data_IF_337787542267
#
_entry.id   IF_337787542267
#
_cell.length_a   1.000
_cell.length_b   1.000
_cell.length_c   1.000
_cell.angle_alpha   90.00
_cell.angle_beta   90.00
_cell.angle_gamma   90.00
#
_symmetry.space_group_name_H-M   'P 1'
#
loop_
_entity.id
_entity.type
_entity.pdbx_description
1 polymer ?
#
# COMPACT_ATOMS: atom_id res chain seq x y z
N UNK A 1 5.03 20.87 12.21
CA UNK A 1 5.67 21.97 13.15
C UNK A 1 6.51 22.55 12.57
N UNK A 2 6.08 23.98 12.05
CA UNK A 2 6.69 25.14 11.05
C UNK A 2 7.11 26.22 12.37
N UNK A 3 8.34 26.81 11.87
CA UNK A 3 8.90 27.86 13.15
C UNK A 3 9.52 27.49 14.37
N UNK A 4 9.52 26.20 14.44
CA UNK A 4 10.84 25.59 15.97
C UNK A 4 11.75 25.19 15.67
N UNK A 5 12.86 25.73 16.45
CA UNK A 5 14.25 24.97 16.48
C UNK A 5 14.41 23.95 17.05
N UNK A 6 15.19 22.53 16.58
CA UNK A 6 15.32 21.55 17.37
C UNK A 6 16.15 22.25 19.07
N UNK A 7 15.34 21.50 20.03
CA UNK A 7 15.50 21.23 21.45
C UNK A 7 16.70 20.13 21.68
N UNK A 8 17.56 20.71 22.69
CA UNK A 8 18.06 19.05 23.20
C UNK A 8 17.54 17.76 23.17
N UNK A 9 17.53 17.19 22.95
CA UNK A 9 17.27 15.77 23.26
C UNK A 9 16.42 15.19 21.26
N UNK A 10 16.28 16.60 20.53
CA UNK A 10 15.69 16.22 19.44
C UNK A 10 16.86 15.41 18.20
N UNK A 11 16.10 14.57 17.67
CA UNK A 11 16.93 13.62 16.90
C UNK A 11 16.55 14.12 15.07
N UNK A 12 17.35 14.40 14.20
CA UNK A 12 17.03 14.62 12.91
C UNK A 12 17.44 13.94 12.08
N UNK A 13 18.18 12.58 12.30
CA UNK A 13 18.84 11.45 11.59
C UNK A 13 17.06 10.47 11.26
N UNK A 14 18.27 9.45 10.08
CA UNK A 14 16.79 8.23 9.82
C UNK A 14 16.54 7.31 11.55
N UNK A 15 15.79 7.14 11.43
CA UNK A 15 15.09 6.31 12.67
C UNK A 15 15.59 4.99 13.14
N UNK A 16 15.98 4.80 11.29
CA UNK A 16 16.01 3.09 11.05
C UNK A 16 15.05 1.74 11.35
N UNK A 17 13.89 2.41 10.79
CA UNK A 17 12.24 1.56 11.37
C UNK A 17 12.77 0.16 10.23
N UNK A 18 12.69 -0.97 10.67
CA UNK A 18 12.70 -2.28 10.29
C UNK A 18 12.00 -2.10 8.73
N UNK A 19 10.74 -1.70 8.78
CA UNK A 19 10.39 -1.77 7.49
C UNK A 19 9.02 -1.02 7.18
N UNK A 20 8.78 0.31 7.31
CA UNK A 20 7.73 1.38 7.36
C UNK A 20 6.58 1.05 5.82
N UNK A 21 7.27 0.62 5.21
CA UNK A 21 6.38 0.20 3.26
C UNK A 21 5.73 -1.10 3.81
N UNK A 22 5.79 -1.92 4.69
CA UNK A 22 5.19 -3.35 5.21
C UNK A 22 4.94 -3.59 6.55
N UNK A 23 4.48 -2.97 7.24
CA UNK A 23 3.77 -2.15 8.69
C UNK A 23 4.78 -2.60 9.97
N UNK A 24 5.94 -2.99 9.32
CA UNK A 24 7.08 -3.41 10.51
C UNK A 24 8.18 -2.21 11.36
N UNK A 25 7.31 -1.36 12.34
CA UNK A 25 7.46 -0.14 12.68
C UNK A 25 8.63 -0.34 14.21
N UNK A 26 9.11 -1.12 14.05
CA UNK A 26 10.36 -1.42 14.68
C UNK A 26 11.84 -1.00 15.05
N UNK A 27 12.15 -0.33 15.84
CA UNK A 27 13.75 0.32 15.33
C UNK A 27 14.60 -0.84 15.26
N UNK A 28 15.79 -0.83 14.59
CA UNK A 28 16.91 -1.49 14.16
C UNK A 28 17.94 -1.74 15.45
N UNK A 29 18.66 -2.38 15.87
CA UNK A 29 19.43 -2.72 16.92
C UNK A 29 20.17 -1.44 16.50
N UNK A 30 20.63 -0.92 15.61
CA UNK A 30 21.73 0.11 15.20
C UNK A 30 21.16 1.63 15.28
N UNK A 31 19.83 1.34 15.43
CA UNK A 31 18.66 3.04 15.60
C UNK A 31 20.22 4.26 16.54
N UNK A 32 19.92 5.27 15.66
CA UNK A 32 20.05 6.37 16.83
C UNK A 32 19.20 6.82 17.86
N UNK A 33 17.43 5.78 17.59
CA UNK A 33 16.72 6.28 18.91
C UNK A 33 16.83 5.65 19.59
N UNK A 34 17.26 4.27 19.58
CA UNK A 34 18.07 3.19 20.70
C UNK A 34 18.48 3.78 22.15
N UNK A 35 17.92 3.10 23.05
CA UNK A 35 18.50 3.69 24.36
C UNK A 35 18.45 5.61 24.51
N UNK A 36 17.82 6.21 23.83
CA UNK A 36 17.92 7.92 23.38
C UNK A 36 16.69 8.50 24.16
N UNK A 37 15.53 7.92 24.78
CA UNK A 37 14.53 8.44 24.85
C UNK A 37 14.90 9.13 26.59
N UNK A 38 13.95 9.52 26.97
CA UNK A 38 13.71 10.21 28.42
C UNK A 38 13.39 9.06 29.42
N UNK A 39 13.99 8.40 30.41
CA UNK A 39 13.31 7.93 31.43
C UNK A 39 12.68 8.35 32.06
N UNK A 40 12.50 9.76 32.94
CA UNK A 40 12.36 10.39 33.61
C UNK A 40 10.62 10.17 33.56
N UNK A 41 10.15 9.94 32.22
CA UNK A 41 8.78 9.86 32.16
C UNK A 41 8.22 8.85 31.57
N UNK A 42 8.82 7.60 32.15
CA UNK A 42 8.42 6.15 32.15
C UNK A 42 7.72 5.83 33.14
N UNK A 43 6.43 5.61 33.22
CA UNK A 43 5.68 4.58 34.63
C UNK A 43 6.00 3.06 34.16
N UNK A 44 6.51 2.78 35.41
CA UNK A 44 6.25 1.06 35.72
C UNK A 44 5.64 0.27 35.12
N UNK A 45 4.53 0.43 34.83
CA UNK A 45 3.55 -0.47 33.77
C UNK A 45 3.42 0.25 32.43
N UNK A 46 4.28 1.05 32.15
CA UNK A 46 4.43 1.40 30.76
C UNK A 46 5.01 0.32 29.67
N UNK A 47 4.29 -0.37 28.41
CA UNK A 47 4.47 -1.07 27.74
C UNK A 47 4.69 -0.30 26.27
N UNK A 48 5.43 -0.91 25.29
CA UNK A 48 5.87 -1.12 23.91
C UNK A 48 4.77 -1.45 23.19
N UNK A 49 5.24 -1.02 21.92
CA UNK A 49 4.10 -1.58 21.01
C UNK A 49 3.65 -3.16 20.85
N UNK A 50 5.39 -3.85 21.30
CA UNK A 50 5.30 -5.51 21.60
C UNK A 50 4.49 -6.20 22.92
N UNK A 51 3.92 -4.86 23.87
CA UNK A 51 3.74 -5.77 25.04
C UNK A 51 4.89 -5.77 25.84
N UNK A 52 6.18 -5.33 25.48
CA UNK A 52 7.25 -6.03 26.67
C UNK A 52 7.41 -4.39 27.52
N UNK A 53 8.46 -4.26 28.22
CA UNK A 53 8.05 -3.06 29.45
C UNK A 53 9.32 -2.05 28.35
N UNK A 54 9.15 -0.30 28.86
CA UNK A 54 9.14 0.23 28.29
C UNK A 54 10.93 0.82 28.72
N UNK A 55 11.19 0.25 29.72
CA UNK A 55 12.42 0.70 30.23
C UNK A 55 13.60 -1.12 30.81
N UNK A 56 14.01 -1.35 30.06
CA UNK A 56 14.94 -2.95 29.49
C UNK A 56 16.20 -2.66 30.76
N UNK A 57 16.35 -1.43 31.21
CA UNK A 57 17.28 -1.14 32.39
C UNK A 57 18.57 -0.19 30.85
N UNK A 58 18.52 -0.75 29.95
CA UNK A 58 19.22 0.35 28.85
C UNK A 58 19.06 1.73 28.80
N UNK A 59 17.78 1.72 28.79
CA UNK A 59 17.39 3.25 28.70
C UNK A 59 16.43 3.41 27.81
N UNK A 60 15.36 3.87 27.51
CA UNK A 60 13.74 3.87 26.67
C UNK A 60 14.52 4.66 25.48
N UNK A 61 13.75 3.97 24.57
CA UNK A 61 13.89 4.34 23.06
C UNK A 61 13.17 5.53 22.98
N UNK A 62 13.67 6.39 21.71
CA UNK A 62 12.87 7.12 21.02
C UNK A 62 11.53 6.48 20.61
N UNK A 63 10.58 6.76 20.60
CA UNK A 63 9.27 6.05 19.36
C UNK A 63 8.45 4.89 20.50
N UNK A 64 7.43 3.99 19.54
CA UNK A 64 6.65 3.01 19.99
C UNK A 64 7.13 1.74 20.80
N UNK A 65 8.31 1.74 19.72
CA UNK A 65 8.81 0.44 20.02
C UNK A 65 10.29 0.10 20.95
N UNK A 66 10.42 -0.51 22.06
CA UNK A 66 11.85 -0.90 22.69
C UNK A 66 12.84 -2.07 22.21
N UNK A 67 13.76 -1.51 21.82
CA UNK A 67 14.65 -2.75 21.24
C UNK A 67 15.40 -3.45 22.48
N UNK A 68 15.23 -4.63 22.24
CA UNK A 68 16.16 -5.44 22.97
C UNK A 68 17.54 -6.14 21.67
N UNK A 69 18.07 -5.30 20.72
CA UNK A 69 18.62 -5.86 20.10
C UNK A 69 18.53 -6.55 19.02
N UNK A 70 16.97 -6.94 18.74
CA UNK A 70 16.61 -7.89 17.92
C UNK A 70 16.77 -7.21 16.47
N UNK A 71 17.69 -8.02 15.64
CA UNK A 71 17.45 -7.48 13.81
C UNK A 71 15.86 -7.94 13.02
N UNK A 72 15.38 -6.88 12.78
CA UNK A 72 13.88 -7.17 12.51
C UNK A 72 14.22 -7.45 10.61
N UNK A 73 13.89 -7.89 10.35
CA UNK A 73 13.36 -7.88 9.03
C UNK A 73 12.86 -7.50 7.29
N UNK A 74 13.21 -7.18 6.99
CA UNK A 74 12.91 -5.99 6.05
C UNK A 74 11.45 -6.94 5.12
N UNK A 75 10.53 -6.62 4.92
CA UNK A 75 9.28 -7.01 4.08
C UNK A 75 9.74 -7.98 3.04
N UNK A 76 8.62 -8.14 1.78
CA UNK A 76 7.18 -8.24 2.31
C UNK A 76 6.97 -9.08 3.39
N UNK A 77 6.34 -9.02 4.11
CA UNK A 77 5.93 -10.06 5.37
C UNK A 77 5.20 -11.55 4.94
N UNK A 78 4.32 -11.05 3.68
CA UNK A 78 3.74 -12.16 2.98
C UNK A 78 3.58 -11.76 1.75
N UNK A 79 3.26 -12.36 0.86
CA UNK A 79 3.21 -13.04 -0.91
C UNK A 79 2.06 -13.46 -0.99
N UNK A 80 0.92 -13.05 -1.40
CA UNK A 80 -0.14 -13.68 -1.67
C UNK A 80 -0.33 -13.29 -3.57
N UNK A 81 -0.79 -14.99 -4.03
CA UNK A 81 -0.40 -14.91 -5.19
C UNK A 81 -2.47 -15.11 -5.75
N UNK A 82 -2.52 -14.53 -6.59
CA UNK A 82 -4.53 -14.39 -7.80
C UNK A 82 -3.76 -14.56 -9.12
N UNK A 83 -5.02 -15.73 -9.69
CA UNK A 83 -4.95 -16.18 -10.57
C UNK A 83 -6.35 -16.16 -11.01
N UNK A 84 -6.99 -16.01 -12.62
CA UNK A 84 -8.39 -15.86 -13.06
C UNK A 84 -8.67 -17.33 -12.83
N UNK A 85 -8.19 -18.34 -12.62
CA UNK A 85 -8.65 -20.09 -11.78
C UNK A 85 -8.11 -20.12 -10.86
N UNK A 86 -8.05 -19.21 -9.77
CA UNK A 86 -8.09 -19.47 -8.24
C UNK A 86 -9.38 -19.18 -7.75
N UNK A 87 -9.38 -19.22 -5.98
CA UNK A 87 -10.38 -19.43 -4.98
C UNK A 87 -10.20 -18.41 -4.37
N UNK A 88 -10.96 -18.01 -3.81
CA UNK A 88 -11.12 -16.80 -2.70
C UNK A 88 -11.19 -17.62 -1.25
N UNK A 89 -11.69 -18.22 -1.39
CA UNK A 89 -11.20 -19.59 0.03
C UNK A 89 -10.00 -20.05 -0.20
N UNK A 90 -8.87 -20.13 -1.06
CA UNK A 90 -7.83 -20.47 -1.33
C UNK A 90 -6.57 -19.07 -0.25
N UNK A 91 -5.86 -19.59 0.61
CA UNK A 91 -4.86 -18.56 1.44
C UNK A 91 -3.96 -17.63 0.59
N UNK A 92 -4.02 -18.18 -0.47
CA UNK A 92 -3.44 -17.25 -1.88
C UNK A 92 -1.54 -17.64 -1.85
N UNK A 93 -0.92 -18.44 -0.57
CA UNK A 93 0.52 -18.75 -0.56
C UNK A 93 1.27 -19.27 -1.43
N UNK A 94 0.33 -20.21 -2.97
CA UNK A 94 1.15 -20.56 -4.03
C UNK A 94 0.26 -20.21 -4.98
N UNK A 95 0.75 -20.40 -6.29
CA UNK A 95 -0.14 -20.73 -7.51
C UNK A 95 -0.71 -21.54 -7.17
N UNK A 96 -0.91 -22.56 -6.75
CA UNK A 96 -1.61 -23.58 -6.74
C UNK A 96 -3.10 -23.48 -5.61
N UNK A 97 -2.24 -22.51 -4.77
CA UNK A 97 -3.72 -22.15 -3.47
C UNK A 97 -4.03 -20.27 -4.18
N UNK A 98 -3.91 -20.11 -5.11
CA UNK A 98 -4.07 -18.66 -5.61
C UNK A 98 -5.67 -17.97 -5.23
N UNK A 99 -5.97 -16.97 -4.66
CA UNK A 99 -6.84 -16.66 -4.57
C UNK A 99 -7.58 -16.20 -6.18
N UNK A 100 -8.86 -15.75 -5.77
CA UNK A 100 -9.54 -15.63 -7.44
C UNK A 100 -9.19 -14.24 -7.43
N UNK A 101 -9.57 -13.39 -7.12
CA UNK A 101 -10.25 -11.62 -7.28
C UNK A 101 -8.77 -11.38 -6.57
N UNK A 102 -8.81 -9.99 -7.00
CA UNK A 102 -7.09 -9.42 -6.49
C UNK A 102 -7.80 -8.44 -5.41
N UNK A 103 -9.01 -7.90 -5.32
CA UNK A 103 -9.30 -7.61 -4.00
C UNK A 103 -9.09 -8.44 -2.93
N UNK A 104 -9.43 -9.61 -2.83
CA UNK A 104 -9.43 -11.14 -2.40
C UNK A 104 -8.21 -11.04 -1.60
N UNK A 105 -6.87 -10.71 -2.68
CA UNK A 105 -5.73 -10.50 -2.69
C UNK A 105 -4.83 -9.56 -2.23
N UNK A 106 -5.32 -8.09 -1.97
CA UNK A 106 -5.10 -7.33 -1.37
C UNK A 106 -5.58 -7.49 0.56
N UNK A 107 -6.52 -8.24 0.77
CA UNK A 107 -7.22 -7.76 1.93
C UNK A 107 -6.51 -9.24 2.36
N UNK A 108 -5.81 -9.95 2.07
CA UNK A 108 -4.54 -11.07 2.74
C UNK A 108 -3.33 -10.37 2.77
N UNK A 109 -2.91 -9.46 1.98
CA UNK A 109 -1.51 -9.13 1.71
C UNK A 109 -1.46 -7.77 3.08
N UNK A 110 -2.64 -6.78 2.91
CA UNK A 110 -2.47 -5.40 4.01
C UNK A 110 -2.68 -6.15 5.41
N UNK A 111 -3.41 -7.37 6.05
CA UNK A 111 -3.30 -7.61 7.53
C UNK A 111 -2.17 -8.20 7.90
N UNK A 112 -0.84 -8.20 7.13
CA UNK A 112 0.06 -8.74 7.10
C UNK A 112 1.17 -7.31 7.00
N UNK A 113 1.42 -6.48 5.91
CA UNK A 113 2.16 -6.14 4.97
C UNK A 113 2.34 -7.07 4.04
N UNK A 114 2.01 -6.73 2.85
CA UNK A 114 2.71 -7.27 1.61
C UNK A 114 2.59 -7.36 0.45
N UNK A 115 2.92 -8.04 -0.50
CA UNK A 115 2.94 -8.35 -2.18
C UNK A 115 1.66 -9.10 -2.49
N UNK A 116 1.30 -8.53 -3.54
CA UNK A 116 0.16 -9.29 -4.16
C UNK A 116 0.31 -9.47 -5.91
N UNK A 117 0.64 -10.89 -5.93
CA UNK A 117 1.14 -10.94 -7.18
C UNK A 117 -0.24 -11.77 -8.59
N UNK A 118 -0.57 -10.92 -8.95
CA UNK A 118 -1.50 -11.20 -10.30
C UNK A 118 -1.45 -11.66 -11.38
N UNK A 119 -1.90 -13.00 -11.88
CA UNK A 119 -1.37 -13.55 -12.98
C UNK A 119 -1.94 -12.95 -13.78
N UNK A 120 -1.95 -13.37 -15.13
CA UNK A 120 -2.19 -12.82 -16.40
C UNK A 120 -3.95 -13.35 -16.32
N UNK A 121 -4.31 -12.13 -17.07
CA UNK A 121 -6.02 -12.44 -16.91
C UNK A 121 -6.92 -11.10 -16.45
N UNK A 122 -7.95 -11.09 -17.36
CA UNK A 122 -8.87 -9.96 -16.87
C UNK A 122 -9.87 -10.41 -15.88
N UNK A 123 -9.33 -9.38 -14.87
CA UNK A 123 -10.36 -9.11 -13.98
C UNK A 123 -11.28 -8.29 -13.51
N UNK A 124 -12.83 -8.93 -13.72
CA UNK A 124 -13.61 -7.75 -13.71
C UNK A 124 -14.17 -7.20 -12.10
N UNK A 125 -14.07 -6.34 -11.96
CA UNK A 125 -13.70 -5.40 -11.04
C UNK A 125 -13.71 -4.45 -10.03
N UNK A 126 -13.84 -3.67 -9.06
CA UNK A 126 -12.91 -2.61 -8.82
C UNK A 126 -12.87 -2.66 -7.51
N UNK A 127 -11.45 -2.13 -7.48
CA UNK A 127 -10.38 -2.53 -6.27
C UNK A 127 -10.15 -1.48 -5.31
N UNK A 128 -10.07 -1.68 -4.07
CA UNK A 128 -9.78 -0.65 -2.87
C UNK A 128 -8.69 -1.23 -2.56
N UNK A 129 -7.27 -0.18 -3.36
CA UNK A 129 -5.74 -0.77 -2.61
C UNK A 129 -5.63 -0.16 -0.97
N UNK A 130 -5.49 -0.88 -0.09
CA UNK A 130 -5.31 -0.62 1.40
C UNK A 130 -3.94 -0.37 1.55
N UNK A 131 -3.54 -0.02 2.59
CA UNK A 131 -2.34 0.70 2.88
C UNK A 131 -1.90 -0.97 3.53
N UNK A 132 -0.18 -0.89 3.40
CA UNK A 132 0.40 -2.16 3.18
C UNK A 132 0.64 -3.02 2.42
N UNK A 133 -0.35 -2.91 1.08
CA UNK A 133 -0.82 -3.91 0.16
C UNK A 133 -0.08 -3.12 -1.08
N UNK A 134 0.93 -3.93 -1.51
CA UNK A 134 1.51 -3.61 -2.99
C UNK A 134 1.20 -4.93 -4.01
N UNK A 135 0.74 -4.11 -5.09
CA UNK A 135 -0.42 -4.83 -6.10
C UNK A 135 0.66 -5.02 -7.40
N UNK A 136 0.87 -6.20 -7.95
CA UNK A 136 1.70 -6.44 -9.55
C UNK A 136 1.25 -7.48 -10.18
N UNK A 137 0.72 -6.49 -11.57
CA UNK A 137 0.71 -7.63 -12.02
C UNK A 137 1.84 -7.93 -13.07
N UNK A 138 1.41 -8.64 -14.23
CA UNK A 138 2.59 -9.19 -15.23
C UNK A 138 2.97 -10.80 -15.03
N UNK A 139 2.33 -11.55 -14.21
CA UNK A 139 2.60 -12.88 -13.78
C UNK A 139 2.46 -14.07 -14.72
N UNK A 140 2.89 -14.78 -15.30
CA UNK A 140 2.26 -15.91 -15.95
C UNK A 140 1.50 -16.86 -15.07
N UNK A 141 1.84 -17.20 -13.87
CA UNK A 141 1.32 -17.90 -12.75
C UNK A 141 2.58 -19.05 -12.14
N UNK A 142 3.30 -18.86 -12.86
CA UNK A 142 4.79 -19.85 -12.22
C UNK A 142 5.73 -19.09 -11.49
N UNK A 143 6.02 -18.23 -11.70
CA UNK A 143 7.36 -17.39 -10.54
C UNK A 143 7.29 -17.85 -9.28
N UNK A 144 8.67 -17.88 -8.50
CA UNK A 144 8.98 -17.81 -6.96
C UNK A 144 9.51 -16.27 -7.10
N UNK A 145 9.98 -15.25 -7.58
CA UNK A 145 10.29 -14.06 -7.27
C UNK A 145 9.68 -13.10 -8.25
N UNK A 146 9.45 -11.90 -7.62
CA UNK A 146 8.97 -10.77 -7.91
C UNK A 146 9.18 -10.21 -9.62
N UNK A 147 10.65 -10.22 -9.50
CA UNK A 147 11.52 -10.01 -10.61
C UNK A 147 11.27 -10.31 -11.75
N UNK A 148 10.63 -11.47 -11.86
CA UNK A 148 10.64 -12.55 -13.16
C UNK A 148 9.18 -12.37 -13.52
N UNK A 149 8.59 -11.42 -13.25
CA UNK A 149 7.37 -10.85 -14.18
C UNK A 149 7.54 -10.73 -15.26
N UNK A 150 6.87 -9.93 -15.92
CA UNK A 150 6.80 -9.33 -17.42
C UNK A 150 5.68 -9.09 -17.62
N UNK A 151 5.34 -7.52 -17.19
CA UNK A 151 3.75 -7.15 -17.67
C UNK A 151 3.43 -6.84 -19.16
N UNK A 152 4.65 -6.72 -19.69
CA UNK A 152 4.39 -6.27 -20.86
C UNK A 152 3.96 -7.10 -21.54
N UNK A 153 4.13 -8.61 -21.46
CA UNK A 153 3.79 -10.35 -22.34
C UNK A 153 2.66 -10.65 -21.35
N UNK A 154 2.34 -10.71 -19.96
CA UNK A 154 2.17 -11.26 -18.99
C UNK A 154 0.52 -10.17 -19.03
N UNK A 155 -0.29 -9.56 -19.66
CA UNK A 155 -1.04 -8.66 -19.53
C UNK A 155 -1.95 -8.86 -18.39
N UNK A 156 -2.46 -8.07 -17.44
CA UNK A 156 -3.24 -8.35 -15.92
C UNK A 156 -4.08 -7.05 -16.61
N UNK A 157 -5.13 -7.61 -16.62
CA UNK A 157 -6.03 -6.61 -16.94
C UNK A 157 -7.03 -6.01 -15.17
N UNK A 158 -7.29 -4.98 -14.84
CA UNK A 158 -8.76 -4.68 -14.03
C UNK A 158 -9.82 -3.75 -14.99
N UNK A 159 -10.87 -4.84 -15.34
CA UNK A 159 -12.12 -4.07 -15.80
C UNK A 159 -12.93 -3.41 -15.07
N UNK A 160 -13.28 -2.12 -15.23
CA UNK A 160 -14.39 -1.83 -14.06
C UNK A 160 -15.74 -2.03 -14.45
N UNK A 161 -16.03 -2.31 -15.55
CA UNK A 161 -17.20 -2.48 -16.12
C UNK A 161 -17.98 -1.68 -16.44
N UNK A 162 -17.89 -0.50 -16.56
CA UNK A 162 -18.41 1.12 -17.02
C UNK A 162 -18.91 1.39 -15.38
N UNK A 163 -18.74 0.92 -14.72
CA UNK A 163 -19.01 1.89 -12.96
C UNK A 163 -17.94 2.12 -12.05
N UNK A 164 -17.97 3.41 -11.61
CA UNK A 164 -16.72 3.50 -10.60
C UNK A 164 -15.42 3.98 -10.93
N UNK A 165 -14.71 4.50 -9.90
CA UNK A 165 -13.48 4.19 -10.24
C UNK A 165 -12.82 2.75 -10.57
N UNK A 166 -12.06 2.39 -11.17
CA UNK A 166 -11.89 0.87 -11.18
C UNK A 166 -10.65 0.57 -10.10
N UNK A 167 -10.18 1.47 -9.82
CA UNK A 167 -9.05 1.44 -9.04
C UNK A 167 -8.88 3.10 -7.55
N UNK A 168 -9.67 2.56 -6.08
CA UNK A 168 -9.71 3.36 -5.64
C UNK A 168 -8.58 3.47 -4.76
N UNK A 169 -7.62 4.24 -4.18
CA UNK A 169 -6.61 4.62 -3.36
C UNK A 169 -7.30 5.36 -1.66
N UNK A 170 -7.80 4.98 -0.94
CA UNK A 170 -8.75 5.59 0.08
C UNK A 170 -8.23 5.24 1.43
N UNK A 171 -7.54 6.07 2.46
CA UNK A 171 -7.20 5.66 4.15
C UNK A 171 -7.00 6.83 5.07
N UNK A 172 -6.80 8.02 4.51
CA UNK A 172 -6.17 9.21 5.40
C UNK A 172 -4.75 9.17 5.82
N UNK A 173 -3.93 8.13 5.17
CA UNK A 173 -2.23 8.33 5.27
C UNK A 173 -2.05 9.19 4.07
N UNK A 174 -1.35 10.21 4.07
CA UNK A 174 -0.71 10.98 3.27
C UNK A 174 0.72 10.57 2.66
N UNK A 175 1.14 8.72 3.27
CA UNK A 175 2.55 8.77 2.66
C UNK A 175 2.40 7.32 2.33
N UNK A 176 3.62 7.06 1.45
CA UNK A 176 3.03 5.97 0.56
C UNK A 176 3.29 4.77 1.02
N UNK A 177 2.45 3.87 1.23
CA UNK A 177 2.48 2.52 2.04
C UNK A 177 1.35 1.76 1.18
N UNK A 178 1.28 1.53 -0.46
CA UNK A 178 0.56 1.05 -1.06
C UNK A 178 0.79 1.22 -2.69
N UNK A 179 0.89 0.69 -3.34
CA UNK A 179 1.40 0.14 -4.81
C UNK A 179 -0.15 -0.26 -5.53
N UNK A 180 0.37 0.67 -6.63
CA UNK A 180 -0.17 -0.67 -7.96
C UNK A 180 0.25 -0.55 -9.16
N UNK A 181 1.20 -1.94 -9.57
CA UNK A 181 2.50 -1.89 -11.12
C UNK A 181 1.79 -2.86 -11.57
N UNK A 182 2.01 -2.67 -13.10
CA UNK A 182 2.17 -3.35 -13.94
C UNK A 182 0.49 -4.11 -14.41
N UNK A 183 -0.45 -3.22 -14.60
CA UNK A 183 -1.69 -3.04 -14.92
C UNK A 183 -2.43 -2.60 -16.29
N UNK A 184 -3.31 -3.31 -16.77
CA UNK A 184 -4.14 -2.72 -17.68
C UNK A 184 -5.26 -2.44 -16.90
N UNK A 185 -5.71 -1.05 -16.75
CA UNK A 185 -6.79 -0.32 -15.92
C UNK A 185 -7.90 0.50 -17.10
N UNK A 186 -9.05 -0.23 -17.32
CA UNK A 186 -9.87 0.07 -18.30
C UNK A 186 -11.61 -0.01 -17.66
N UNK A 187 -11.90 1.17 -18.66
CA UNK A 187 -13.57 1.05 -17.95
C UNK A 187 -14.20 1.78 -16.93
N UNK A 188 -13.35 2.18 -16.65
CA UNK A 188 -14.14 2.92 -14.87
C UNK A 188 -14.69 4.13 -15.91
N UNK A 189 -15.41 4.46 -15.30
CA UNK A 189 -16.59 5.98 -14.98
C UNK A 189 -16.51 7.36 -13.64
N UNK A 190 -15.26 6.71 -12.91
CA UNK A 190 -15.03 7.43 -11.78
C UNK A 190 -16.21 7.25 -10.54
N UNK A 191 -15.46 8.03 -9.27
CA UNK A 191 -16.33 7.53 -8.15
C UNK A 191 -17.39 9.01 -7.76
N UNK A 192 -18.47 8.43 -7.40
CA UNK A 192 -19.34 9.55 -7.26
C UNK A 192 -18.92 10.04 -6.20
N UNK A 193 -19.28 11.60 -5.81
CA UNK A 193 -18.75 12.59 -4.54
C UNK A 193 -20.19 13.68 -4.63
N UNK A 194 -20.89 13.59 -3.61
CA UNK A 194 -22.13 14.60 -4.10
C UNK A 194 -22.62 14.27 -5.17
N UNK A 195 -22.64 15.43 -5.89
CA UNK A 195 -22.83 15.39 -7.56
C UNK A 195 -21.94 15.51 -8.95
N UNK A 196 -20.51 15.50 -8.34
CA UNK A 196 -19.12 14.86 -9.03
C UNK A 196 -18.45 13.71 -9.13
N UNK A 197 -18.14 12.87 -10.08
CA UNK A 197 -17.36 11.98 -10.52
C UNK A 197 -15.94 12.36 -10.82
N UNK A 198 -14.88 11.27 -9.85
CA UNK A 198 -13.97 11.61 -9.97
C UNK A 198 -13.29 10.16 -10.16
N UNK A 199 -11.86 10.29 -11.26
CA UNK A 199 -10.99 9.49 -11.27
C UNK A 199 -11.25 8.04 -11.97
N UNK A 200 -11.89 8.15 -13.35
CA UNK A 200 -12.43 6.99 -14.06
C UNK A 200 -11.36 5.88 -13.75
N UNK A 201 -10.07 6.08 -14.11
CA UNK A 201 -9.00 4.54 -13.71
C UNK A 201 -8.75 4.69 -12.27
N UNK A 202 -7.92 5.72 -11.67
CA UNK A 202 -7.65 5.51 -9.96
C UNK A 202 -7.96 6.59 -9.90
N UNK A 203 -8.31 6.72 -8.55
CA UNK A 203 -9.11 7.87 -7.93
C UNK A 203 -8.07 7.56 -6.26
N UNK A 204 -7.38 8.51 -6.06
CA UNK A 204 -6.34 8.89 -4.67
C UNK A 204 -7.35 9.80 -3.78
N UNK A 205 -7.54 9.33 -2.69
CA UNK A 205 -8.79 10.20 -1.69
C UNK A 205 -7.96 10.39 -0.40
N UNK A 206 -6.87 11.20 -0.07
CA UNK A 206 -5.95 11.37 1.45
C UNK A 206 -5.19 9.95 0.90
N UNK A 207 -4.57 9.49 -0.07
CA UNK A 207 -3.99 8.59 -0.01
C UNK A 207 -2.81 8.79 -0.78
N UNK A 208 -1.76 8.31 -0.71
CA UNK A 208 -0.01 8.69 -1.41
C UNK A 208 0.27 7.37 -2.47
N UNK A 209 -0.11 6.51 -2.82
CA UNK A 209 0.06 5.14 -3.25
C UNK A 209 1.21 5.59 -4.57
N UNK A 210 1.88 4.55 -5.04
CA UNK A 210 2.51 4.06 -6.02
C UNK A 210 2.20 4.14 -7.12
N UNK A 211 1.97 4.29 -8.34
CA UNK A 211 1.65 4.51 -9.27
C UNK A 211 2.58 3.91 -10.11
N UNK A 212 2.93 2.89 -10.66
CA UNK A 212 3.61 2.42 -11.86
C UNK A 212 3.51 1.45 -12.97
N UNK A 213 4.17 1.50 -14.18
CA UNK A 213 4.31 0.79 -14.83
C UNK A 213 2.64 0.09 -15.58
N UNK A 214 1.39 1.30 -15.84
CA UNK A 214 0.66 0.35 -16.03
C UNK A 214 -0.36 1.61 -16.93
N UNK A 215 -1.25 0.88 -17.97
CA UNK A 215 -1.67 1.39 -18.89
C UNK A 215 -3.58 1.51 -18.46
N UNK A 216 -3.53 2.76 -18.73
CA UNK A 216 -4.71 3.54 -18.07
C UNK A 216 -5.28 3.89 -19.62
N UNK A 217 -6.44 3.48 -19.83
CA UNK A 217 -6.86 3.18 -21.14
C UNK A 217 -8.45 2.82 -20.67
N UNK A 218 -9.45 3.74 -21.98
CA UNK A 218 -10.99 3.16 -22.02
C UNK A 218 -11.52 3.92 -20.05
N UNK A 219 -10.72 4.90 -19.75
CA UNK A 219 -11.92 5.44 -18.42
C UNK A 219 -12.46 6.67 -19.21
N UNK A 220 -12.88 6.79 -17.79
CA UNK A 220 -14.21 8.58 -18.51
C UNK A 220 -14.44 8.98 -16.95
N UNK A 221 -15.12 9.93 -16.93
CA UNK A 221 -16.16 10.10 -16.15
C UNK A 221 -16.92 11.21 -16.30
N UNK A 222 -17.47 10.91 -17.57
CA UNK A 222 -18.47 11.84 -18.30
C UNK A 222 -19.93 11.37 -17.93
N UNK A 223 -20.78 11.66 -17.34
CA UNK A 223 -22.03 11.37 -16.57
C UNK A 223 -22.94 12.44 -16.98
N UNK A 224 -23.99 11.60 -18.16
CA UNK A 224 -25.03 12.77 -18.18
C UNK A 224 -25.64 13.22 -16.55
N UNK A 225 -25.53 14.00 -16.67
CA UNK A 225 -26.38 15.33 -15.15
C UNK A 225 -25.03 15.63 -14.05
N UNK A 226 -23.62 15.08 -14.21
CA UNK A 226 -23.33 16.04 -13.53
C UNK A 226 -23.02 17.52 -13.71
N UNK A 227 -22.95 18.05 -12.94
CA UNK A 227 -22.51 19.59 -12.44
C UNK A 227 -21.50 20.34 -13.14
N UNK A 228 -21.15 19.59 -13.73
CA UNK A 228 -19.76 19.51 -14.65
C UNK A 228 -18.27 19.94 -14.45
N UNK A 229 -18.32 19.60 -12.73
CA UNK A 229 -16.91 19.29 -11.80
C UNK A 229 -16.40 18.06 -12.08
N UNK A 230 -16.82 17.24 -13.25
CA UNK A 230 -15.89 15.79 -12.82
C UNK A 230 -14.89 16.16 -13.40
N UNK A 231 -13.84 15.14 -12.75
CA UNK A 231 -12.06 15.53 -13.01
C UNK A 231 -11.48 13.92 -12.74
N UNK A 232 -10.38 13.67 -13.64
CA UNK A 232 -9.77 12.85 -13.58
C UNK A 232 -10.04 11.55 -14.87
N UNK A 233 -10.52 11.41 -15.82
CA UNK A 233 -10.82 10.47 -16.56
C UNK A 233 -10.17 9.33 -16.35
N UNK A 234 -8.96 9.25 -16.41
CA UNK A 234 -7.80 8.21 -16.13
C UNK A 234 -7.05 8.49 -14.54
N UNK A 235 -6.40 9.25 -13.88
CA UNK A 235 -6.47 9.54 -12.67
C UNK A 235 -7.05 11.09 -12.50
N UNK A 236 -7.30 10.87 -10.67
CA UNK A 236 -7.49 12.06 -9.87
C UNK A 236 -7.37 11.73 -8.53
N UNK A 237 -6.31 12.87 -7.91
CA UNK A 237 -5.69 12.86 -7.02
C UNK A 237 -6.41 14.08 -5.70
N UNK A 238 -6.79 13.80 -5.13
CA UNK A 238 -7.61 14.44 -4.05
C UNK A 238 -6.72 14.64 -2.49
N UNK A 239 -5.75 15.94 -2.19
CA UNK A 239 -5.30 15.66 -0.74
C UNK A 239 -4.11 14.27 -0.70
N UNK A 240 -3.33 14.34 -1.57
CA UNK A 240 -2.29 12.97 -2.48
C UNK A 240 -1.47 14.01 -3.11
N UNK A 241 -0.13 12.93 -2.69
CA UNK A 241 0.96 13.01 -3.46
C UNK A 241 1.75 11.26 -3.51
N UNK A 242 1.04 10.60 -4.64
CA UNK A 242 1.01 9.51 -4.90
C UNK A 242 2.39 9.90 -5.99
N UNK A 243 3.54 8.91 -6.00
CA UNK A 243 4.05 8.80 -7.06
C UNK A 243 4.02 8.01 -8.41
N UNK A 244 3.76 8.68 -9.17
CA UNK A 244 3.38 8.21 -10.89
C UNK A 244 4.54 8.24 -11.45
N UNK A 245 4.57 6.96 -12.25
CA UNK A 245 5.84 6.95 -12.94
C UNK A 245 5.46 5.92 -14.23
N UNK A 246 6.03 5.98 -15.03
CA UNK A 246 5.96 4.85 -16.37
C UNK A 246 4.32 4.78 -16.25
N UNK A 247 3.24 4.83 -16.38
CA UNK A 247 2.39 5.21 -17.04
C UNK A 247 1.87 5.35 -18.51
N UNK A 248 1.03 4.98 -18.99
CA UNK A 248 0.70 5.61 -20.57
C UNK A 248 -0.85 5.50 -20.74
#
# INVERSE_FOLDING_TARGET
YDGLSAGTGDISVDPKLADVAYDNMHIQPDSPCRDAGDDGVVEPDWVDMDGQARDDGGGVDIGADESYGEWWPGGPNVVVRVSPSGNDSNDGSSWALAKRTVQAGIYAASAQGGEVWVAAGTYYERITLQPYAYVYGGFAGTESLRQQRDWNTNTTTIDGGNGGSVVVAQGGYRTTISGIDGFTITNGTGTLYVDNYYGGGIYCYYSSPSISNNTITGNSVDHPGSTGDDRGGGIYCYESSPNISNNT
#
